data_IF_313358817206
#
_entry.id   IF_313358817206
#
_cell.length_a   1.000
_cell.length_b   1.000
_cell.length_c   1.000
_cell.angle_alpha   90.00
_cell.angle_beta   90.00
_cell.angle_gamma   90.00
#
_symmetry.space_group_name_H-M   'P 1'
#
loop_
_entity.id
_entity.type
_entity.pdbx_description
1 polymer ?
#
# COMPACT_ATOMS: atom_id res chain seq x y z
N UNK A 1 -21.51 21.80 -9.89
CA UNK A 1 -20.66 21.25 -11.61
C UNK A 1 -21.45 22.67 -12.11
N UNK A 2 -21.19 23.37 -13.91
CA UNK A 2 -21.88 24.23 -14.54
C UNK A 2 -21.94 23.81 -15.72
N UNK A 3 -22.73 23.70 -16.57
CA UNK A 3 -23.17 23.02 -17.88
C UNK A 3 -23.30 24.78 -18.61
N UNK A 4 -22.25 24.54 -19.81
CA UNK A 4 -21.97 26.06 -20.77
C UNK A 4 -22.04 25.08 -22.38
N UNK A 5 -22.45 25.72 -23.22
CA UNK A 5 -22.62 25.54 -24.19
C UNK A 5 -22.45 24.12 -24.81
N UNK A 6 -23.11 23.29 -24.19
CA UNK A 6 -22.76 21.50 -24.04
C UNK A 6 -21.68 20.79 -23.18
N UNK A 7 -20.79 21.76 -22.66
CA UNK A 7 -20.25 21.24 -22.07
C UNK A 7 -19.97 21.30 -20.51
N UNK A 8 -19.33 20.40 -19.77
CA UNK A 8 -19.62 20.10 -18.12
C UNK A 8 -18.58 20.74 -17.23
N UNK A 9 -18.46 21.62 -16.72
CA UNK A 9 -17.89 22.54 -15.85
C UNK A 9 -17.20 22.04 -14.57
N UNK A 10 -16.48 21.47 -13.95
CA UNK A 10 -16.09 21.26 -12.73
C UNK A 10 -15.79 22.76 -11.93
N UNK A 11 -16.85 23.30 -10.97
CA UNK A 11 -16.19 24.10 -10.26
C UNK A 11 -15.70 23.76 -8.88
N UNK A 12 -15.39 24.54 -7.86
CA UNK A 12 -15.08 24.56 -6.37
C UNK A 12 -14.53 23.56 -6.36
N UNK A 13 -13.05 23.25 -6.38
CA UNK A 13 -12.00 22.10 -6.23
C UNK A 13 -11.38 22.88 -5.10
N UNK A 14 -11.46 24.04 -4.44
CA UNK A 14 -11.11 24.25 -3.38
C UNK A 14 -10.45 23.29 -1.57
N UNK A 15 -11.56 22.72 -1.83
CA UNK A 15 -11.47 21.68 -0.72
C UNK A 15 -11.13 20.11 -1.38
N UNK A 16 -10.94 19.89 -2.50
CA UNK A 16 -10.67 18.56 -3.04
C UNK A 16 -9.32 17.90 -2.49
N UNK A 17 -9.32 16.86 -2.21
CA UNK A 17 -8.18 15.91 -1.33
C UNK A 17 -7.12 15.46 -2.08
N UNK A 18 -6.01 15.47 -2.12
CA UNK A 18 -5.43 14.09 -2.50
C UNK A 18 -5.80 12.70 -2.31
N UNK A 19 -5.38 11.62 -3.23
CA UNK A 19 -5.28 10.59 -2.90
C UNK A 19 -4.82 9.98 -1.84
N UNK A 20 -3.65 10.51 -0.98
CA UNK A 20 -3.20 9.43 -0.06
C UNK A 20 -3.51 10.04 1.44
N UNK A 21 -5.08 10.86 1.41
CA UNK A 21 -5.59 11.13 2.53
C UNK A 21 -6.04 10.53 2.90
N UNK A 22 -6.24 9.79 4.41
CA UNK A 22 -6.75 9.12 5.63
C UNK A 22 -8.49 8.94 4.88
N UNK A 23 -9.34 9.82 4.34
CA UNK A 23 -10.55 9.91 4.61
C UNK A 23 -10.76 10.57 2.92
N UNK A 24 -9.73 10.40 1.92
CA UNK A 24 -9.94 10.43 0.41
C UNK A 24 -11.40 9.65 -0.01
N UNK A 25 -11.06 7.77 0.18
CA UNK A 25 -12.02 7.40 -0.26
C UNK A 25 -13.61 7.39 0.21
N UNK A 26 -13.48 8.01 1.24
CA UNK A 26 -14.80 8.67 2.09
C UNK A 26 -15.50 9.70 1.26
N UNK A 27 -15.00 10.53 1.13
CA UNK A 27 -14.69 11.55 0.18
C UNK A 27 -15.38 11.06 -0.85
N UNK A 28 -14.74 10.37 -1.97
CA UNK A 28 -14.90 9.84 -2.99
C UNK A 28 -16.33 8.90 -3.08
N UNK A 29 -16.26 8.58 -2.36
CA UNK A 29 -17.81 7.40 -1.93
C UNK A 29 -19.14 8.30 -1.75
N UNK A 30 -19.09 9.45 -0.90
CA UNK A 30 -20.14 10.31 -1.10
C UNK A 30 -20.14 11.12 -2.17
N UNK A 31 -18.94 11.62 -3.08
CA UNK A 31 -19.33 12.43 -4.93
C UNK A 31 -20.07 11.13 -5.29
N UNK A 32 -19.31 10.25 -5.07
CA UNK A 32 -20.08 9.16 -6.25
C UNK A 32 -21.58 8.59 -5.52
N UNK A 33 -22.17 8.97 -4.32
CA UNK A 33 -23.59 8.91 -4.15
C UNK A 33 -24.23 10.02 -4.56
N UNK A 34 -23.54 11.30 -4.63
CA UNK A 34 -24.37 12.61 -4.98
C UNK A 34 -24.55 12.63 -6.33
N UNK A 35 -23.55 12.41 -7.06
CA UNK A 35 -23.51 12.18 -8.62
C UNK A 35 -24.75 11.32 -9.04
N UNK A 36 -24.74 10.03 -8.78
CA UNK A 36 -25.36 9.11 -8.51
C UNK A 36 -27.33 8.94 -8.67
N UNK A 37 -27.08 10.13 -7.16
CA UNK A 37 -28.81 10.33 -6.99
C UNK A 37 -29.02 11.41 -7.78
N UNK A 38 -28.14 12.11 -8.35
CA UNK A 38 -28.48 13.49 -9.25
C UNK A 38 -28.90 12.52 -10.48
N UNK A 39 -27.96 11.78 -11.61
CA UNK A 39 -28.80 10.74 -12.64
C UNK A 39 -30.20 10.13 -12.23
N UNK A 40 -30.33 9.84 -11.13
CA UNK A 40 -31.43 8.26 -10.80
C UNK A 40 -32.42 9.27 -10.60
N UNK A 41 -32.56 10.42 -10.20
CA UNK A 41 -33.51 11.28 -10.19
C UNK A 41 -33.98 12.57 -11.61
N UNK A 42 -32.92 11.95 -11.99
CA UNK A 42 -33.60 12.16 -14.16
C UNK A 42 -33.66 10.90 -14.91
N UNK A 43 -34.03 10.02 -13.91
CA UNK A 43 -34.03 8.86 -14.92
C UNK A 43 -33.33 7.99 -15.64
N UNK A 44 -32.19 8.70 -15.56
CA UNK A 44 -30.97 7.79 -16.23
C UNK A 44 -30.59 6.65 -15.28
N UNK A 45 -30.01 5.53 -16.43
CA UNK A 45 -29.71 4.20 -15.46
C UNK A 45 -28.45 4.55 -15.15
N UNK A 46 -27.87 4.12 -13.80
CA UNK A 46 -26.44 4.16 -13.28
C UNK A 46 -25.76 3.00 -13.45
N UNK A 47 -24.73 2.93 -13.12
CA UNK A 47 -23.66 2.15 -12.16
C UNK A 47 -23.78 2.09 -11.34
N UNK A 48 -23.76 0.53 -10.27
CA UNK A 48 -23.78 0.44 -8.93
C UNK A 48 -22.75 1.15 -8.75
N UNK A 49 -22.99 1.68 -6.95
CA UNK A 49 -21.78 2.47 -6.82
C UNK A 49 -20.11 1.65 -6.67
N UNK A 50 -20.60 0.52 -6.18
CA UNK A 50 -19.41 -0.42 -6.07
C UNK A 50 -18.79 -0.51 -7.75
N UNK A 51 -19.34 -0.54 -8.64
CA UNK A 51 -18.70 -0.98 -9.62
C UNK A 51 -18.33 0.76 -10.41
N UNK A 52 -19.13 1.64 -9.90
CA UNK A 52 -18.41 3.30 -10.13
C UNK A 52 -17.11 3.25 -9.59
N UNK A 53 -16.96 2.64 -8.53
CA UNK A 53 -15.86 2.87 -7.45
C UNK A 53 -14.83 1.94 -8.31
N UNK A 54 -15.02 0.67 -8.32
CA UNK A 54 -14.16 0.21 -8.48
C UNK A 54 -13.26 0.82 -10.15
N UNK A 55 -14.15 1.45 -10.50
CA UNK A 55 -13.86 1.84 -12.11
C UNK A 55 -12.90 3.31 -11.80
N UNK A 56 -13.26 3.71 -10.83
CA UNK A 56 -12.82 5.39 -10.83
C UNK A 56 -11.06 5.17 -10.12
N UNK A 57 -10.68 4.29 -9.07
CA UNK A 57 -9.88 3.34 -8.20
C UNK A 57 -8.94 2.88 -8.96
N UNK A 58 -9.68 1.39 -9.89
CA UNK A 58 -8.31 0.84 -10.95
C UNK A 58 -7.91 1.83 -12.15
N UNK A 59 -6.43 1.72 -11.87
CA UNK A 59 -5.65 2.30 -13.09
C UNK A 59 -5.54 1.51 -14.27
N UNK A 60 -5.55 0.25 -14.12
CA UNK A 60 -5.38 -0.51 -15.49
C UNK A 60 -6.81 -0.28 -16.70
N UNK A 61 -7.72 -0.18 -15.86
CA UNK A 61 -8.86 0.30 -16.91
C UNK A 61 -9.09 0.94 -18.14
N UNK A 62 -8.68 0.41 -19.27
CA UNK A 62 -8.99 0.89 -20.35
C UNK A 62 -10.27 1.74 -20.81
N UNK A 63 -9.80 2.72 -21.70
CA UNK A 63 -11.45 2.99 -22.34
C UNK A 63 -12.86 2.07 -22.97
N UNK A 64 -12.06 1.28 -23.73
CA UNK A 64 -12.66 0.39 -24.38
C UNK A 64 -13.22 -0.32 -23.47
N UNK A 65 -13.14 -1.10 -22.26
CA UNK A 65 -13.41 -1.54 -21.22
C UNK A 65 -14.71 -0.80 -20.55
N UNK A 66 -14.26 0.53 -20.25
CA UNK A 66 -15.47 1.67 -20.17
C UNK A 66 -16.32 1.72 -20.29
N UNK A 67 -16.55 1.98 -21.93
CA UNK A 67 -17.68 1.68 -22.90
C UNK A 67 -18.31 0.25 -22.91
N UNK A 68 -17.81 -0.42 -22.87
CA UNK A 68 -18.47 -2.00 -22.67
C UNK A 68 -19.40 -1.94 -21.25
N UNK A 69 -18.48 -1.92 -20.21
CA UNK A 69 -19.36 -2.16 -19.22
C UNK A 69 -20.48 -0.78 -18.80
N UNK A 70 -20.40 0.15 -19.06
CA UNK A 70 -21.21 1.40 -19.28
C UNK A 70 -22.79 0.23 -20.12
N UNK A 71 -22.28 0.09 -21.16
CA UNK A 71 -23.16 -0.57 -21.69
C UNK A 71 -24.16 -1.89 -21.27
N UNK A 72 -23.15 -2.74 -20.32
CA UNK A 72 -23.93 -3.90 -19.91
C UNK A 72 -24.49 -3.88 -18.58
N UNK A 73 -23.70 -2.87 -17.89
CA UNK A 73 -24.18 -3.15 -16.22
C UNK A 73 -25.24 -2.01 -15.74
N UNK A 74 -25.27 -0.83 -16.27
CA UNK A 74 -26.52 -0.20 -15.98
C UNK A 74 -27.90 -0.45 -15.42
N UNK A 75 -28.08 -0.43 -14.55
CA UNK A 75 -29.35 -0.70 -14.11
C UNK A 75 -30.11 0.57 -13.48
N UNK A 76 -31.46 0.12 -13.08
CA UNK A 76 -32.32 1.53 -13.42
C UNK A 76 -32.64 1.31 -11.66
N UNK A 77 -32.26 -0.12 -11.35
CA UNK A 77 -32.14 -0.35 -9.94
C UNK A 77 -31.49 -0.71 -8.26
N UNK A 78 -32.11 0.42 -7.20
CA UNK A 78 -31.12 0.37 -6.39
C UNK A 78 -30.90 -0.87 -5.80
N UNK A 79 -29.80 -1.47 -6.35
CA UNK A 79 -29.13 -2.34 -5.61
C UNK A 79 -28.90 -2.72 -3.56
N UNK A 80 -29.54 -3.17 -2.89
CA UNK A 80 -29.07 -3.59 -1.69
C UNK A 80 -27.21 -3.49 -1.33
N UNK A 81 -26.74 -4.35 -2.16
CA UNK A 81 -25.49 -4.09 -2.44
C UNK A 81 -24.83 -3.04 -2.23
N UNK A 82 -25.28 -1.57 -2.59
CA UNK A 82 -24.88 -0.24 -2.75
C UNK A 82 -24.91 0.11 -1.06
N UNK A 83 -26.02 0.18 -0.83
CA UNK A 83 -26.58 0.58 0.86
C UNK A 83 -25.36 -0.31 1.97
N UNK A 84 -25.03 -1.34 1.44
CA UNK A 84 -23.83 -2.32 2.22
C UNK A 84 -22.28 -1.80 2.03
N UNK A 85 -22.36 -1.02 1.00
CA UNK A 85 -21.01 -0.82 0.12
C UNK A 85 -20.80 0.84 0.95
N UNK A 86 -21.55 1.41 1.33
CA UNK A 86 -21.48 2.85 1.97
C UNK A 86 -21.07 2.77 3.69
N UNK A 87 -21.67 1.64 3.98
CA UNK A 87 -21.58 1.37 5.36
C UNK A 87 -20.54 0.65 5.33
N UNK A 88 -19.96 -0.72 4.81
CA UNK A 88 -18.69 -1.29 4.99
C UNK A 88 -17.01 -0.59 5.24
N UNK A 89 -16.27 -0.70 5.94
CA UNK A 89 -15.07 0.06 6.09
C UNK A 89 -14.20 -0.68 4.73
N UNK A 90 -13.54 0.31 3.88
CA UNK A 90 -12.58 -0.11 2.83
C UNK A 90 -11.21 0.47 3.37
N UNK A 91 -10.52 -0.38 3.60
CA UNK A 91 -8.92 -0.25 3.71
C UNK A 91 -8.33 0.77 2.95
N UNK A 92 -7.40 1.66 3.27
CA UNK A 92 -6.59 2.56 2.17
C UNK A 92 -5.47 1.93 1.80
N UNK A 93 -4.80 1.59 2.62
CA UNK A 93 -3.21 0.56 2.52
C UNK A 93 -3.18 -0.35 2.92
N UNK A 94 -2.67 -1.85 2.27
CA UNK A 94 -2.73 -2.61 2.85
C UNK A 94 -1.89 -2.88 4.52
N UNK A 95 -1.54 -1.92 4.99
CA UNK A 95 -1.03 -1.41 6.11
C UNK A 95 -1.90 -1.45 7.09
N UNK A 96 -3.28 -1.21 7.06
CA UNK A 96 -4.43 -0.75 7.20
C UNK A 96 -5.57 -2.10 7.73
N UNK A 97 -5.18 -3.11 6.90
CA UNK A 97 -5.45 -4.69 7.06
C UNK A 97 -4.66 -5.47 8.19
N UNK A 98 -6.10 -5.84 9.08
CA UNK A 98 -5.53 -6.18 10.69
C UNK A 98 -4.51 -7.98 10.23
N UNK A 99 -5.27 -8.82 9.71
CA UNK A 99 -4.78 -9.76 9.66
C UNK A 99 -4.99 -10.06 7.56
N UNK A 100 -4.03 -9.87 7.08
CA UNK A 100 -4.41 -10.31 5.60
C UNK A 100 -4.31 -11.76 5.79
N UNK A 101 -3.09 -12.66 6.11
CA UNK A 101 -3.31 -14.08 5.88
C UNK A 101 -4.17 -14.51 6.22
N UNK A 102 -5.05 -14.35 7.68
CA UNK A 102 -6.52 -15.36 7.75
C UNK A 102 -7.37 -14.97 6.76
N UNK A 103 -7.43 -13.69 6.31
CA UNK A 103 -8.36 -13.36 5.31
C UNK A 103 -8.45 -14.40 4.03
N UNK A 104 -6.66 -14.42 3.57
CA UNK A 104 -6.45 -14.70 2.55
C UNK A 104 -7.06 -16.88 3.04
N UNK A 105 -6.63 -17.34 4.31
CA UNK A 105 -6.88 -18.72 4.78
C UNK A 105 -8.67 -19.20 4.85
N UNK A 106 -9.27 -18.19 5.10
CA UNK A 106 -10.37 -18.14 4.91
C UNK A 106 -11.01 -18.05 4.02
N UNK A 107 -10.57 -17.59 2.77
CA UNK A 107 -11.30 -17.38 1.36
C UNK A 107 -10.51 -18.35 0.82
N UNK A 108 -9.95 -19.09 0.60
CA UNK A 108 -8.99 -20.83 -0.02
C UNK A 108 -10.51 -21.81 0.99
N UNK A 109 -10.62 -21.42 1.88
CA UNK A 109 -11.28 -22.73 2.91
C UNK A 109 -12.95 -21.93 2.85
N UNK A 110 -13.19 -21.42 2.32
CA UNK A 110 -14.65 -20.93 1.70
C UNK A 110 -15.31 -20.18 2.29
N UNK A 111 -14.98 -19.73 3.55
CA UNK A 111 -15.59 -19.16 4.93
C UNK A 111 -15.73 -17.44 4.03
N UNK A 112 -16.83 -16.62 4.36
CA UNK A 112 -17.58 -15.37 4.57
C UNK A 112 -16.32 -14.72 4.94
N UNK A 113 -15.84 -14.01 4.75
CA UNK A 113 -15.01 -12.41 5.23
C UNK A 113 -15.77 -11.87 6.08
N UNK A 114 -15.43 -11.17 6.86
CA UNK A 114 -16.22 -10.18 7.79
C UNK A 114 -16.55 -9.18 7.36
N UNK A 115 -15.77 -8.57 5.72
CA UNK A 115 -16.36 -7.67 5.04
C UNK A 115 -15.51 -7.87 3.78
N UNK A 116 -16.95 -8.40 2.69
CA UNK A 116 -16.38 -8.26 1.34
C UNK A 116 -15.63 -7.61 0.64
N UNK A 117 -15.76 -6.55 1.13
CA UNK A 117 -14.79 -5.00 0.60
C UNK A 117 -13.49 -4.57 0.92
N UNK A 118 -13.01 -5.61 1.40
CA UNK A 118 -11.32 -5.31 2.00
C UNK A 118 -10.51 -5.65 1.06
N UNK A 119 -10.86 -6.50 0.34
CA UNK A 119 -9.68 -7.19 -0.86
C UNK A 119 -9.90 -5.92 -2.32
N UNK A 120 -10.79 -5.21 -2.27
CA UNK A 120 -11.06 -4.39 -3.49
C UNK A 120 -9.64 -3.49 -4.18
N UNK A 121 -8.77 -3.23 -2.84
CA UNK A 121 -7.52 -2.08 -2.93
C UNK A 121 -6.41 -3.68 -3.85
N UNK A 122 -6.33 -4.44 -2.81
CA UNK A 122 -5.24 -5.31 -3.14
C UNK A 122 -5.89 -6.30 -4.35
N UNK A 123 -6.76 -6.64 -4.95
CA UNK A 123 -6.94 -6.96 -6.19
C UNK A 123 -6.89 -6.19 -7.32
N UNK A 124 -6.92 -4.80 -7.40
CA UNK A 124 -6.66 -4.01 -8.15
C UNK A 124 -5.22 -3.90 -8.62
N UNK A 125 -3.96 -3.63 -7.50
CA UNK A 125 -2.67 -3.38 -7.23
C UNK A 125 -2.54 -5.11 -7.94
N UNK A 126 -2.60 -6.04 -7.79
CA UNK A 126 -2.40 -7.38 -8.34
C UNK A 126 -2.48 -7.50 -9.47
N UNK A 127 -3.71 -6.69 -10.27
CA UNK A 127 -3.88 -6.61 -11.82
C UNK A 127 -2.65 -5.48 -12.63
N UNK A 128 -1.89 -4.79 -11.60
CA UNK A 128 -0.62 -3.71 -12.39
C UNK A 128 -0.12 -4.73 -12.26
N UNK A 129 0.52 -5.95 -11.71
CA UNK A 129 1.48 -6.35 -11.40
C UNK A 129 1.28 -7.54 -12.62
N UNK A 130 0.49 -8.26 -12.97
CA UNK A 130 0.10 -9.46 -13.79
C UNK A 130 0.59 -8.91 -15.01
N UNK A 131 0.83 -8.41 -15.58
CA UNK A 131 1.41 -8.02 -17.35
C UNK A 131 2.91 -8.32 -17.08
N UNK A 132 3.68 -9.27 -16.15
CA UNK A 132 4.55 -10.35 -16.91
C UNK A 132 5.02 -10.96 -16.12
N UNK A 133 3.90 -12.00 -16.19
CA UNK A 133 4.00 -13.67 -15.76
C UNK A 133 3.40 -14.17 -16.89
N UNK A 134 2.95 -14.62 -17.99
CA UNK A 134 2.19 -15.72 -18.49
C UNK A 134 3.61 -16.83 -18.98
N UNK A 135 3.36 -18.08 -18.09
CA UNK A 135 4.09 -19.10 -18.55
C UNK A 135 3.49 -20.28 -18.04
N UNK A 136 2.63 -20.96 -18.65
CA UNK A 136 1.86 -22.04 -18.51
C UNK A 136 2.73 -23.04 -17.98
N UNK A 137 1.77 -23.83 -17.15
CA UNK A 137 1.43 -25.33 -16.61
C UNK A 137 2.49 -26.28 -17.02
N UNK A 138 2.88 -27.08 -15.58
CA UNK A 138 2.85 -28.91 -15.60
C UNK A 138 4.22 -29.10 -16.10
N UNK A 139 5.30 -29.82 -14.93
CA UNK A 139 5.06 -31.20 -14.76
C UNK A 139 5.98 -31.27 -13.50
N UNK A 140 5.78 -32.29 -12.57
CA UNK A 140 6.56 -32.34 -11.64
C UNK A 140 7.66 -33.40 -11.95
N UNK A 141 8.54 -33.53 -10.89
CA UNK A 141 9.20 -34.84 -10.49
C UNK A 141 11.09 -34.52 -10.65
N UNK A 142 11.41 -35.33 -9.37
CA UNK A 142 12.56 -35.94 -8.58
C UNK A 142 13.90 -35.30 -9.08
N UNK A 143 14.83 -35.02 -7.89
CA UNK A 143 16.19 -34.81 -7.78
C UNK A 143 17.37 -35.72 -8.78
N UNK A 144 18.18 -34.86 -9.36
CA UNK A 144 19.66 -35.62 -9.18
C UNK A 144 20.23 -34.35 -9.71
N UNK A 145 21.89 -34.77 -9.15
CA UNK A 145 22.51 -33.38 -8.68
C UNK A 145 23.26 -33.83 -10.24
N UNK A 146 23.66 -32.70 -10.58
CA UNK A 146 25.33 -32.55 -10.88
C UNK A 146 25.60 -30.86 -11.06
N UNK A 147 27.12 -31.07 -10.32
CA UNK A 147 27.52 -29.48 -10.05
C UNK A 147 28.76 -29.29 -10.76
N UNK A 148 28.79 -27.65 -11.39
CA UNK A 148 29.66 -27.08 -11.65
C UNK A 148 30.11 -25.19 -11.39
N UNK A 149 29.98 -25.30 -10.35
CA UNK A 149 31.04 -24.02 -9.34
C UNK A 149 31.25 -22.69 -10.48
N UNK A 150 30.90 -21.56 -9.44
CA UNK A 150 31.35 -20.75 -8.56
C UNK A 150 29.88 -19.91 -8.11
N UNK A 151 29.92 -19.94 -6.55
CA UNK A 151 29.90 -18.21 -5.90
C UNK A 151 28.32 -17.69 -6.06
N UNK A 152 27.51 -17.47 -5.05
CA UNK A 152 26.38 -16.77 -4.47
C UNK A 152 25.98 -17.27 -3.19
N UNK A 153 26.27 -17.52 -2.12
CA UNK A 153 25.31 -18.12 -1.09
C UNK A 153 26.01 -17.00 0.28
N UNK A 154 27.08 -15.61 0.04
CA UNK A 154 26.70 -14.62 0.75
C UNK A 154 25.96 -13.89 1.17
N UNK A 155 25.05 -13.53 0.61
CA UNK A 155 23.99 -12.26 0.92
C UNK A 155 23.03 -12.27 1.72
N UNK A 156 22.27 -13.88 1.91
CA UNK A 156 21.26 -13.92 3.09
C UNK A 156 21.65 -14.09 4.39
N UNK A 157 23.05 -14.38 4.45
CA UNK A 157 23.89 -13.90 5.99
C UNK A 157 24.12 -11.79 6.51
N UNK A 158 23.93 -11.77 5.06
CA UNK A 158 24.91 -9.88 5.98
C UNK A 158 23.65 -9.60 5.92
N UNK A 159 22.67 -9.51 5.33
CA UNK A 159 21.04 -9.09 5.97
C UNK A 159 20.45 -9.37 6.95
N UNK A 160 20.35 -10.72 7.60
CA UNK A 160 19.95 -10.79 8.78
C UNK A 160 20.80 -10.65 10.09
N UNK A 161 22.37 -10.32 9.57
CA UNK A 161 23.34 -9.75 10.29
C UNK A 161 22.84 -8.37 10.92
N UNK A 162 22.32 -7.27 9.93
CA UNK A 162 22.17 -5.93 9.61
C UNK A 162 20.65 -5.68 10.32
N UNK A 163 19.93 -6.66 10.46
CA UNK A 163 18.73 -6.66 11.13
C UNK A 163 19.01 -6.95 12.86
N UNK A 164 19.36 -8.00 12.72
CA UNK A 164 19.87 -8.18 14.68
C UNK A 164 20.72 -7.09 14.90
N UNK A 165 21.31 -6.04 14.03
CA UNK A 165 22.50 -4.79 14.73
C UNK A 165 21.01 -3.57 14.90
N UNK A 166 20.08 -3.98 13.90
CA UNK A 166 19.18 -2.75 13.99
C UNK A 166 18.12 -2.74 15.28
N UNK A 167 18.19 -4.16 15.81
CA UNK A 167 17.09 -4.60 16.82
C UNK A 167 17.98 -4.10 18.37
N UNK A 168 19.45 -4.30 18.07
CA UNK A 168 20.03 -4.36 19.78
C UNK A 168 20.34 -2.85 19.37
N UNK A 169 20.39 -1.99 18.56
CA UNK A 169 20.49 -0.69 18.62
C UNK A 169 19.11 -0.18 19.37
N UNK A 170 17.64 -0.80 18.95
CA UNK A 170 16.37 -0.30 19.30
C UNK A 170 16.43 -0.42 21.20
N UNK A 171 16.68 -1.23 21.24
CA UNK A 171 17.20 -2.29 22.36
C UNK A 171 18.11 -1.41 23.73
N UNK A 172 19.39 -1.01 22.78
CA UNK A 172 19.95 0.00 23.80
C UNK A 172 19.48 1.44 24.01
N UNK A 173 18.95 2.20 22.83
CA UNK A 173 18.12 3.12 23.10
C UNK A 173 16.85 3.52 23.59
N UNK A 174 16.40 2.68 24.01
CA UNK A 174 15.20 2.69 24.41
C UNK A 174 15.19 2.90 25.99
N UNK A 175 14.00 3.74 26.93
CA UNK A 175 14.45 4.23 28.26
C UNK A 175 12.89 3.33 28.69
N UNK A 176 13.25 2.64 29.88
CA UNK A 176 12.12 2.09 30.82
C UNK A 176 11.54 3.07 31.89
N UNK A 177 10.40 3.57 31.72
CA UNK A 177 10.29 4.36 32.58
C UNK A 177 10.50 3.88 34.40
N UNK A 178 10.27 2.75 34.41
CA UNK A 178 10.66 2.13 36.14
C UNK A 178 12.05 1.53 35.46
N UNK A 179 12.86 2.25 35.09
CA UNK A 179 14.11 1.27 35.03
C UNK A 179 14.78 1.36 36.80
N UNK A 180 15.82 0.40 37.01
CA UNK A 180 16.40 0.27 38.53
C UNK A 180 17.61 0.66 38.49
N UNK A 181 18.11 1.12 39.51
CA UNK A 181 19.50 2.21 39.13
C UNK A 181 20.84 1.29 38.38
N UNK A 182 20.55 -0.16 38.69
CA UNK A 182 21.52 -1.34 37.99
C UNK A 182 21.63 -0.75 36.23
N UNK A 183 20.07 -1.62 36.21
CA UNK A 183 19.92 -1.55 34.40
C UNK A 183 20.57 -0.03 33.66
N UNK A 184 19.83 0.92 34.50
CA UNK A 184 20.50 2.23 33.80
C UNK A 184 21.66 2.41 33.83
N UNK A 185 22.58 1.46 34.75
CA UNK A 185 24.19 2.03 34.39
C UNK A 185 24.75 1.17 33.53
N UNK A 186 24.50 -0.22 33.27
CA UNK A 186 24.37 -1.56 32.15
C UNK A 186 24.08 -0.96 31.03
N UNK A 187 23.02 -0.10 30.86
CA UNK A 187 22.57 0.58 29.71
C UNK A 187 23.26 1.40 29.27
N UNK A 188 23.64 2.58 30.46
CA UNK A 188 24.57 4.24 30.02
C UNK A 188 26.18 2.99 29.94
N UNK A 189 26.35 2.14 30.33
CA UNK A 189 28.26 1.34 29.80
C UNK A 189 28.44 0.61 27.60
N UNK A 190 27.12 0.46 27.82
CA UNK A 190 26.55 -0.41 26.65
C UNK A 190 26.71 1.19 25.32
N UNK A 191 26.08 2.17 25.78
CA UNK A 191 25.90 3.50 25.07
C UNK A 191 27.29 4.02 24.83
N UNK A 192 27.97 3.86 25.68
CA UNK A 192 29.63 4.17 26.15
C UNK A 192 29.93 3.38 24.92
N UNK A 193 30.28 2.13 25.32
CA UNK A 193 31.22 1.15 24.04
C UNK A 193 30.97 1.35 22.75
N UNK A 194 29.86 1.18 22.82
CA UNK A 194 29.12 1.36 20.86
C UNK A 194 29.59 3.11 20.49
N UNK A 195 29.14 4.16 20.95
CA UNK A 195 29.88 4.97 20.91
C UNK A 195 31.36 5.26 20.41
N UNK A 196 31.96 4.34 20.93
CA UNK A 196 33.90 4.19 21.49
C UNK A 196 34.08 3.50 20.02
N UNK A 197 33.54 2.40 19.75
CA UNK A 197 33.78 1.75 18.23
C UNK A 197 33.23 2.33 17.14
N UNK A 198 32.10 3.27 17.08
CA UNK A 198 31.58 4.45 16.09
C UNK A 198 32.66 5.54 15.92
N UNK A 199 33.49 5.99 17.06
CA UNK A 199 34.67 6.85 16.87
C UNK A 199 36.01 6.37 16.37
N UNK A 200 36.00 4.90 16.39
CA UNK A 200 37.40 4.07 15.88
C UNK A 200 36.70 4.49 14.70
N UNK A 201 35.73 3.73 13.69
CA UNK A 201 35.43 3.78 12.31
C UNK A 201 34.98 5.03 11.70
N UNK A 202 35.28 6.16 12.33
CA UNK A 202 34.52 7.37 12.18
C UNK A 202 35.57 8.29 10.60
N UNK A 203 34.89 8.91 9.71
CA UNK A 203 35.02 9.68 8.55
C UNK A 203 36.39 10.70 9.22
N UNK A 204 37.95 10.65 9.28
CA UNK A 204 38.33 11.80 9.46
C UNK A 204 37.70 13.48 9.16
N UNK A 205 37.82 14.44 9.71
CA UNK A 205 37.13 16.17 10.07
C UNK A 205 37.80 16.87 8.70
N UNK A 206 38.61 16.19 8.50
CA UNK A 206 39.40 17.23 7.16
C UNK A 206 38.55 16.81 5.87
N UNK A 207 38.72 15.12 5.48
CA UNK A 207 38.09 14.46 4.63
C UNK A 207 36.51 14.97 5.01
N UNK A 208 35.73 15.36 5.78
CA UNK A 208 34.43 15.29 5.97
C UNK A 208 34.20 16.87 5.05
N UNK A 209 35.01 17.60 5.58
CA UNK A 209 35.19 19.15 5.32
C UNK A 209 35.12 19.28 3.57
N UNK A 210 36.60 18.92 3.25
CA UNK A 210 36.85 18.91 2.04
C UNK A 210 35.69 18.17 1.05
N UNK A 211 34.94 17.18 0.87
CA UNK A 211 33.66 16.75 0.62
C UNK A 211 32.92 17.76 0.69
N UNK A 212 32.51 18.25 1.70
CA UNK A 212 31.15 19.57 1.45
C UNK A 212 31.84 20.69 1.17
N UNK A 213 32.88 21.25 1.15
CA UNK A 213 32.94 22.38 0.15
C UNK A 213 33.29 21.99 -1.37
N UNK A 214 34.00 20.99 -1.76
CA UNK A 214 33.50 20.32 -2.92
C UNK A 214 31.96 20.54 -3.25
N UNK A 215 31.22 20.02 -2.68
CA UNK A 215 29.48 20.16 -2.71
C UNK A 215 29.02 21.47 -3.17
N UNK A 216 29.80 22.56 -2.66
CA UNK A 216 29.39 23.54 -2.71
C UNK A 216 29.79 24.28 -3.87
N UNK A 217 30.98 24.20 -4.35
CA UNK A 217 31.05 24.81 -5.28
C UNK A 217 31.10 24.17 -6.61
N UNK A 218 30.20 22.94 -6.44
CA UNK A 218 29.55 22.09 -7.58
C UNK A 218 28.25 22.42 -7.97
N UNK A 219 27.58 23.58 -7.07
CA UNK A 219 26.53 24.00 -6.83
C UNK A 219 25.46 25.47 -6.65
#
# INVERSE_FOLDING_TARGET
MIVHEKQLYIIDVSQSVEHDHPNSLVFLRSDIANVSKFFKDHQVPVLSMRRLFEYIVDPTVSDNQAEQMLETERTAEALEEDVLFMNAYIPHKLDNIADYERDDEDEKEGLELNNPFQKIIGKIVDKDNDEDVDDEEDCGNEDETDSSSVTSVEEDLDKLALEAEKERRRQIYHRDRHESPTTKNERKKLVKEEKRVKRTQKIPKHVKKRHENQKRKNR
#
